data_IF_077811505997
#
_entry.id   IF_077811505997
#
_cell.length_a   1.000
_cell.length_b   1.000
_cell.length_c   1.000
_cell.angle_alpha   90.00
_cell.angle_beta   90.00
_cell.angle_gamma   90.00
#
_symmetry.space_group_name_H-M   'P 1'
#
loop_
_entity.id
_entity.type
_entity.pdbx_description
1 polymer ?
#
# COMPACT_ATOMS: atom_id res chain seq x y z
N UNK A 1 10.67 -5.60 -5.07
CA UNK A 1 9.52 -4.85 -4.10
C UNK A 1 8.42 -5.17 -4.66
N UNK A 2 7.25 -5.08 -3.53
CA UNK A 2 5.67 -5.66 -3.68
C UNK A 2 5.02 -4.25 -4.10
N UNK A 3 5.63 -2.73 -3.89
CA UNK A 3 4.62 -1.84 -3.81
C UNK A 3 5.04 -0.61 -5.40
N UNK A 4 3.67 -0.66 -5.24
CA UNK A 4 4.20 0.83 -6.33
C UNK A 4 3.28 2.14 -6.76
N UNK A 5 3.28 3.24 -6.71
CA UNK A 5 2.83 4.43 -6.11
C UNK A 5 2.58 5.33 -7.45
N UNK A 6 1.55 4.95 -7.62
CA UNK A 6 0.65 6.10 -9.25
C UNK A 6 -0.13 7.04 -9.20
N UNK A 7 0.04 7.64 -10.08
CA UNK A 7 -0.96 8.90 -10.10
C UNK A 7 -0.68 9.32 -11.32
N UNK A 8 -1.90 9.69 -11.71
CA UNK A 8 -2.61 10.13 -13.41
C UNK A 8 -2.16 9.25 -14.21
N UNK A 9 -2.16 8.02 -14.32
CA UNK A 9 -1.33 7.25 -15.20
C UNK A 9 -0.19 7.04 -15.02
N UNK A 10 0.77 7.70 -14.48
CA UNK A 10 2.41 7.60 -14.10
C UNK A 10 2.76 7.14 -12.93
N UNK A 11 3.79 6.76 -12.56
CA UNK A 11 4.50 6.10 -11.69
C UNK A 11 5.14 6.75 -10.78
N UNK A 12 5.14 6.87 -10.04
CA UNK A 12 5.68 7.78 -8.68
C UNK A 12 6.63 6.82 -8.05
N UNK A 13 6.73 5.88 -7.76
CA UNK A 13 7.78 5.49 -7.22
C UNK A 13 6.91 3.81 -7.22
N UNK A 14 8.35 2.89 -7.51
CA UNK A 14 8.70 1.44 -7.23
C UNK A 14 9.26 0.97 -6.21
N UNK A 15 8.69 0.33 -5.03
CA UNK A 15 9.87 -0.19 -4.06
C UNK A 15 10.99 -0.89 -4.23
N UNK A 16 11.99 -0.37 -4.09
CA UNK A 16 13.31 -0.57 -4.07
C UNK A 16 13.72 -1.69 -2.90
N UNK A 17 15.00 -1.47 -2.49
CA UNK A 17 15.60 -2.26 -1.36
C UNK A 17 14.99 -1.24 0.22
N UNK A 18 14.20 -0.21 -0.37
CA UNK A 18 14.21 0.53 0.50
C UNK A 18 12.52 0.25 1.75
N UNK A 19 12.11 -1.01 1.57
CA UNK A 19 10.91 -1.06 1.96
C UNK A 19 9.36 -0.42 1.42
N UNK A 20 8.51 -0.62 1.93
CA UNK A 20 7.07 -0.56 1.37
C UNK A 20 6.40 1.06 2.33
N UNK A 21 6.98 1.34 3.24
CA UNK A 21 6.78 2.57 4.44
C UNK A 21 7.48 3.56 3.27
N UNK A 22 8.67 3.95 3.17
CA UNK A 22 9.44 4.33 2.34
C UNK A 22 9.08 4.84 0.94
N UNK A 23 8.72 3.90 0.29
CA UNK A 23 8.53 4.03 -1.05
C UNK A 23 7.36 4.55 -1.30
N UNK A 24 6.29 4.43 0.09
CA UNK A 24 4.69 5.29 0.02
C UNK A 24 5.09 6.56 0.25
N UNK A 25 6.06 6.75 0.98
CA UNK A 25 6.16 7.99 1.48
C UNK A 25 6.60 8.88 0.19
N UNK A 26 7.77 8.42 -0.30
CA UNK A 26 8.27 9.03 -1.50
C UNK A 26 7.36 9.26 -2.70
N UNK A 27 6.40 8.69 -2.84
CA UNK A 27 5.56 8.15 -4.32
C UNK A 27 4.67 9.43 -3.91
N UNK A 28 4.26 9.66 -2.87
CA UNK A 28 2.91 10.51 -2.23
C UNK A 28 3.73 11.46 -2.42
N UNK A 29 4.81 12.31 -1.88
CA UNK A 29 5.30 13.47 -1.89
C UNK A 29 5.60 13.81 -3.85
N UNK A 30 5.78 13.04 -4.42
CA UNK A 30 5.67 13.07 -5.95
C UNK A 30 4.44 13.36 -6.73
N UNK A 31 3.46 12.57 -6.04
CA UNK A 31 2.22 12.73 -6.71
C UNK A 31 1.19 12.65 -5.38
N UNK A 32 -0.03 13.94 -5.05
CA UNK A 32 -1.05 14.13 -4.33
C UNK A 32 -1.95 13.32 -4.91
N UNK A 33 -2.54 12.41 -3.26
CA UNK A 33 -3.95 11.77 -3.63
C UNK A 33 -3.52 10.30 -4.75
N UNK A 34 -2.37 10.32 -4.71
CA UNK A 34 -1.91 8.93 -5.23
C UNK A 34 -2.25 7.58 -4.58
N UNK A 35 -2.32 6.38 -5.69
CA UNK A 35 -2.80 5.43 -5.64
C UNK A 35 -1.65 4.01 -4.88
N UNK A 36 -1.79 3.52 -4.03
CA UNK A 36 -0.33 2.28 -3.75
C UNK A 36 -1.31 0.93 -4.17
N UNK A 37 -0.27 0.51 -4.91
CA UNK A 37 -0.83 -0.43 -5.17
C UNK A 37 0.37 -1.93 -4.70
N UNK A 38 0.12 -2.94 -4.18
CA UNK A 38 0.81 -3.40 -3.33
C UNK A 38 0.41 -5.03 -3.89
N UNK A 39 1.13 -5.92 -4.39
CA UNK A 39 1.28 -6.98 -5.04
C UNK A 39 1.90 -8.06 -4.63
N UNK A 40 1.55 -9.45 -4.89
CA UNK A 40 2.27 -10.60 -4.18
C UNK A 40 3.23 -10.79 -5.07
N UNK A 41 4.47 -11.35 -4.73
CA UNK A 41 5.59 -11.41 -6.15
C UNK A 41 5.35 -13.02 -6.67
N UNK A 42 5.43 -12.88 -7.76
CA UNK A 42 5.00 -14.37 -8.98
C UNK A 42 5.76 -15.30 -8.33
N UNK A 43 5.59 -16.61 -8.44
CA UNK A 43 6.27 -17.81 -8.09
C UNK A 43 6.61 -17.91 -6.25
N UNK A 44 6.07 -17.17 -5.67
CA UNK A 44 6.25 -16.88 -4.21
C UNK A 44 6.04 -17.89 -3.21
N UNK A 45 6.36 -19.11 -2.53
CA UNK A 45 5.62 -19.32 -1.84
C UNK A 45 5.05 -19.09 -0.55
N UNK A 46 3.62 -18.69 -0.46
CA UNK A 46 2.60 -18.25 0.02
C UNK A 46 3.10 -18.32 1.21
N UNK A 47 3.26 -20.28 1.85
CA UNK A 47 3.20 -19.85 3.15
C UNK A 47 4.57 -19.17 3.92
N UNK A 48 5.32 -19.14 3.32
CA UNK A 48 6.95 -18.48 4.40
C UNK A 48 6.66 -16.58 3.80
N UNK A 49 6.06 -16.02 3.13
CA UNK A 49 6.29 -14.86 2.35
C UNK A 49 4.49 -14.07 1.65
N UNK A 50 4.23 -14.11 2.81
CA UNK A 50 2.51 -13.49 2.65
C UNK A 50 2.25 -12.06 2.92
N UNK A 51 2.64 -10.98 1.57
CA UNK A 51 2.41 -9.59 1.85
C UNK A 51 1.59 -9.02 2.81
N UNK A 52 1.60 -8.28 4.04
CA UNK A 52 0.98 -8.02 4.69
C UNK A 52 0.96 -6.47 4.82
N UNK A 53 -0.48 -5.89 4.92
CA UNK A 53 -0.66 -4.42 5.39
C UNK A 53 -1.32 -4.37 7.09
N UNK A 54 -0.62 -3.41 7.46
CA UNK A 54 -0.89 -2.86 8.67
C UNK A 54 -0.79 -1.58 8.95
N UNK A 55 -1.40 -0.92 10.31
CA UNK A 55 -1.61 0.86 10.33
C UNK A 55 -0.58 0.96 10.17
N UNK A 56 0.72 0.55 10.28
CA UNK A 56 1.98 1.70 9.74
C UNK A 56 2.12 1.94 8.25
N UNK A 57 1.26 0.83 7.54
CA UNK A 57 1.40 1.32 6.18
C UNK A 57 0.13 2.35 5.75
N UNK A 58 -0.93 1.97 6.36
CA UNK A 58 -2.22 3.61 6.36
C UNK A 58 -1.37 4.53 6.97
N UNK A 59 -0.50 4.58 8.22
CA UNK A 59 0.06 6.12 8.21
C UNK A 59 0.65 6.75 7.16
N UNK A 60 2.19 5.84 6.78
CA UNK A 60 2.52 6.20 5.73
C UNK A 60 1.56 6.49 4.89
N UNK A 61 0.73 6.58 4.27
CA UNK A 61 -0.09 7.02 2.93
C UNK A 61 -0.80 8.06 3.19
N UNK A 62 -1.54 8.44 5.27
CA UNK A 62 -1.76 9.71 5.91
C UNK A 62 -0.66 10.79 5.36
N UNK A 63 0.23 10.14 5.57
CA UNK A 63 1.33 11.31 5.69
C UNK A 63 2.09 11.81 4.70
N UNK A 64 1.86 11.04 3.51
CA UNK A 64 2.54 11.20 2.39
C UNK A 64 1.42 11.90 1.15
N UNK A 65 -0.20 11.86 1.69
CA UNK A 65 -1.18 12.01 0.72
C UNK A 65 -2.29 10.97 0.50
N UNK A 66 -1.61 9.75 0.35
CA UNK A 66 -2.09 8.67 -0.64
C UNK A 66 -3.44 8.36 -0.63
N UNK A 67 -4.61 8.64 -1.28
CA UNK A 67 -5.96 8.60 -0.95
C UNK A 67 -6.37 7.02 -1.14
N UNK A 68 -5.22 5.72 -1.94
CA UNK A 68 -6.32 4.44 -2.17
C UNK A 68 -5.19 3.43 -2.12
N UNK A 69 -5.60 2.38 -1.43
CA UNK A 69 -4.79 0.92 -1.43
C UNK A 69 -5.41 -0.24 -2.01
N UNK A 70 -4.68 -0.48 -3.41
CA UNK A 70 -5.31 -1.70 -4.00
C UNK A 70 -3.90 -2.96 -3.70
N UNK A 71 -4.70 -4.10 -3.04
CA UNK A 71 -4.13 -5.01 -2.78
C UNK A 71 -4.74 -6.03 -3.53
N UNK A 72 -4.05 -7.53 -3.55
CA UNK A 72 -4.24 -8.59 -4.03
C UNK A 72 -5.33 -9.70 -3.30
N UNK A 73 -6.45 -9.77 -3.40
CA UNK A 73 -7.35 -10.48 -2.94
C UNK A 73 -7.16 -11.86 -2.63
N UNK A 74 -6.99 -12.73 -1.28
CA UNK A 74 -6.64 -13.92 -1.67
C UNK A 74 -4.81 -14.28 -1.33
N UNK A 75 -4.36 -13.06 -1.39
CA UNK A 75 -2.81 -12.87 -1.42
C UNK A 75 -2.35 -12.31 -0.86
N UNK A 76 -2.84 -11.25 0.17
CA UNK A 76 -2.55 -9.87 1.26
C UNK A 76 -2.84 -9.83 2.40
N UNK A 77 -2.77 -10.15 3.63
CA UNK A 77 -2.64 -10.15 4.78
C UNK A 77 -3.60 -8.53 5.35
N UNK A 78 -4.23 -8.53 5.63
CA UNK A 78 -4.54 -7.23 6.55
C UNK A 78 -4.48 -7.67 8.16
N UNK A 79 -3.39 -7.22 8.72
CA UNK A 79 -3.04 -6.95 10.32
C UNK A 79 -3.66 -6.45 10.73
N UNK A 80 -4.69 -6.66 12.25
CA UNK A 80 -5.23 -5.54 12.71
C UNK A 80 -6.48 -5.16 11.55
N UNK A 81 -6.54 -6.01 11.47
CA UNK A 81 -7.70 -5.17 10.17
C UNK A 81 -9.11 -4.49 10.84
N UNK A 82 -9.28 -4.50 12.13
CA UNK A 82 -10.34 -3.51 12.28
C UNK A 82 -9.48 -2.22 12.62
N UNK A 83 -9.06 -2.40 13.03
CA UNK A 83 -7.68 -0.62 13.42
C UNK A 83 -7.28 -0.15 11.92
N UNK A 84 -6.74 -1.15 11.04
CA UNK A 84 -6.96 -0.66 9.17
C UNK A 84 -7.90 -0.21 8.80
N UNK A 85 -8.76 -0.68 9.07
CA UNK A 85 -10.09 -0.05 8.10
C UNK A 85 -10.76 1.29 8.82
N UNK A 86 -10.33 1.16 10.14
CA UNK A 86 -11.12 2.63 10.99
C UNK A 86 -10.28 3.58 11.09
N UNK A 87 -9.17 3.12 10.50
CA UNK A 87 -7.80 4.48 10.37
C UNK A 87 -8.08 4.88 8.86
N UNK A 88 -8.28 4.15 8.06
CA UNK A 88 -8.64 4.20 6.69
C UNK A 88 -9.75 5.52 6.73
N UNK A 89 -11.05 4.51 7.22
CA UNK A 89 -12.03 5.56 7.20
C UNK A 89 -11.77 6.81 7.91
N UNK A 90 -11.30 7.10 8.25
CA UNK A 90 -11.07 8.40 9.22
C UNK A 90 -10.34 9.59 8.36
N UNK A 91 -9.49 8.87 7.59
CA UNK A 91 -9.00 9.75 6.76
C UNK A 91 -8.72 9.87 5.39
N UNK A 92 -9.99 8.82 5.09
CA UNK A 92 -10.49 8.75 3.49
C UNK A 92 -9.94 8.56 2.64
N UNK A 93 -9.43 7.38 3.08
CA UNK A 93 -8.35 6.40 2.57
C UNK A 93 -9.63 5.17 1.73
N UNK A 94 -9.43 4.53 0.69
CA UNK A 94 -10.04 3.81 -0.10
C UNK A 94 -9.31 2.34 -0.01
N UNK A 95 -9.81 1.36 0.55
CA UNK A 95 -9.10 -0.03 0.46
C UNK A 95 -9.44 -0.63 -0.39
N UNK A 96 -8.75 -1.22 -1.64
CA UNK A 96 -9.74 -2.22 -2.48
C UNK A 96 -9.11 -3.51 -2.39
N UNK A 97 -9.48 -4.70 -2.65
CA UNK A 97 -9.17 -6.14 -2.90
C UNK A 97 -9.59 -6.56 -4.22
N UNK A 98 -8.57 -6.99 -5.27
CA UNK A 98 -8.86 -7.29 -6.45
C UNK A 98 -8.47 -9.03 -6.43
#
# INVERSE_FOLDING_TARGET
>A
GQTVVVKNMAVMAVEAIEGTDACILRGGKLGKDAVVAKTAKPAQDDRFDVPGVGTKTIQSMIESGCKALVIEAGHTLLTEREKVVALADEHGITIVAK
#
